data_IF_634205709277
#
_entry.id   IF_634205709277
#
_cell.length_a   1.000
_cell.length_b   1.000
_cell.length_c   1.000
_cell.angle_alpha   90.00
_cell.angle_beta   90.00
_cell.angle_gamma   90.00
#
_symmetry.space_group_name_H-M   'P 1'
#
loop_
_entity.id
_entity.type
_entity.pdbx_description
1 polymer ?
#
# COMPACT_ATOMS: atom_id res chain seq x y z
N UNK A 1 -8.71 -8.81 -18.33
CA UNK A 1 -9.59 -8.40 -17.77
C UNK A 1 -8.56 -7.63 -16.23
N UNK A 2 -7.92 -7.00 -15.92
CA UNK A 2 -7.09 -6.76 -14.68
C UNK A 2 -7.56 -6.78 -13.83
N UNK A 3 -6.54 -7.10 -12.80
CA UNK A 3 -7.08 -7.01 -11.08
C UNK A 3 -5.97 -6.71 -9.99
N UNK A 4 -6.12 -6.18 -9.49
CA UNK A 4 -5.52 -5.88 -8.85
C UNK A 4 -4.65 -6.63 -7.57
N UNK A 5 -3.45 -6.76 -7.24
CA UNK A 5 -2.66 -7.76 -6.58
C UNK A 5 -2.38 -7.11 -5.40
N UNK A 6 -3.41 -7.40 -4.28
CA UNK A 6 -3.25 -6.64 -2.87
C UNK A 6 -2.02 -7.07 -2.25
N UNK A 7 -1.59 -8.11 -2.55
CA UNK A 7 -0.16 -8.90 -1.79
C UNK A 7 1.06 -8.13 -2.31
N UNK A 8 0.93 -7.90 -3.72
CA UNK A 8 1.51 -6.78 -4.26
C UNK A 8 2.06 -5.08 -3.93
N UNK A 9 0.33 -4.86 -3.61
CA UNK A 9 0.37 -3.57 -2.91
C UNK A 9 0.51 -3.58 -1.61
N UNK A 10 0.33 -4.66 -0.60
CA UNK A 10 0.77 -4.10 0.44
C UNK A 10 2.53 -4.25 0.47
N UNK A 11 2.72 -5.24 -0.19
CA UNK A 11 4.81 -5.20 0.47
C UNK A 11 4.63 -3.61 -0.26
N UNK A 12 4.51 -3.35 -1.39
CA UNK A 12 4.83 -1.73 -1.92
C UNK A 12 4.71 -1.30 -0.58
N UNK A 13 3.62 -1.09 -0.28
CA UNK A 13 3.49 0.14 0.96
C UNK A 13 4.57 -0.54 2.00
N UNK A 14 4.70 -1.76 2.44
CA UNK A 14 5.52 -1.62 3.43
C UNK A 14 7.10 -1.63 3.04
N UNK A 15 7.44 -1.65 1.96
CA UNK A 15 8.53 -1.21 1.59
C UNK A 15 8.61 0.05 1.86
N UNK A 16 7.87 1.05 1.04
CA UNK A 16 8.31 2.23 1.54
C UNK A 16 8.35 2.93 2.55
N UNK A 17 7.25 2.22 3.67
CA UNK A 17 7.32 2.52 4.64
C UNK A 17 8.74 2.28 5.67
N UNK A 18 9.54 1.19 5.31
CA UNK A 18 10.60 0.58 5.67
C UNK A 18 11.67 1.69 5.47
N UNK A 19 11.33 2.21 3.98
CA UNK A 19 12.61 3.41 3.44
C UNK A 19 12.27 4.67 4.17
N UNK A 20 11.31 4.89 4.45
CA UNK A 20 10.82 6.40 5.47
C UNK A 20 11.29 5.81 6.96
N UNK A 21 11.69 4.76 7.19
CA UNK A 21 12.08 4.57 8.91
C UNK A 21 10.90 4.77 9.55
N UNK A 22 9.82 4.48 9.17
CA UNK A 22 8.42 4.65 9.93
C UNK A 22 7.78 2.82 10.36
N UNK A 23 7.93 3.11 11.88
CA UNK A 23 7.05 1.64 12.52
C UNK A 23 5.99 1.32 11.83
N UNK A 24 5.49 0.06 11.95
CA UNK A 24 4.33 -0.51 11.05
C UNK A 24 3.04 0.78 12.44
N UNK A 25 3.77 0.41 13.81
CA UNK A 25 2.55 1.03 15.18
C UNK A 25 2.27 2.71 14.83
N UNK A 26 3.45 3.17 13.98
CA UNK A 26 3.69 4.78 13.97
C UNK A 26 2.51 5.00 12.94
N UNK A 27 2.79 4.18 11.91
CA UNK A 27 2.18 4.37 10.32
C UNK A 27 0.72 4.21 10.79
N UNK A 28 0.33 3.53 11.02
CA UNK A 28 -1.19 2.78 11.71
C UNK A 28 -1.76 3.83 12.48
N UNK A 29 -0.68 4.52 13.71
CA UNK A 29 -1.44 5.43 14.17
C UNK A 29 -2.15 7.27 13.68
N UNK A 30 -0.56 7.26 12.30
CA UNK A 30 -1.06 8.40 11.74
C UNK A 30 -1.76 8.29 11.37
N UNK A 31 -2.06 7.43 10.47
CA UNK A 31 -3.66 6.88 9.62
C UNK A 31 -4.94 6.48 10.19
N UNK A 32 -4.90 6.35 10.90
CA UNK A 32 -5.94 6.56 11.86
C UNK A 32 -6.65 5.06 12.03
N UNK A 33 -6.00 3.89 11.80
CA UNK A 33 -6.19 2.39 11.97
C UNK A 33 -5.21 1.71 12.73
N UNK A 34 -5.70 0.23 13.27
CA UNK A 34 -5.15 -0.30 14.01
C UNK A 34 -3.71 -1.16 13.62
N UNK A 35 -2.62 -1.65 14.23
CA UNK A 35 -1.78 -2.09 13.85
C UNK A 35 -1.81 -3.13 13.15
N UNK A 36 -2.77 -4.05 13.97
CA UNK A 36 -3.15 -5.05 13.17
C UNK A 36 -3.93 -5.25 11.84
N UNK A 37 -4.73 -3.76 11.37
CA UNK A 37 -5.36 -3.26 10.43
C UNK A 37 -4.45 -3.09 8.93
N UNK A 38 -3.35 -2.40 9.27
CA UNK A 38 -2.37 -1.94 8.62
C UNK A 38 -1.80 -3.19 8.28
N UNK A 39 -1.19 -4.28 9.76
CA UNK A 39 -0.99 -5.52 9.20
C UNK A 39 -1.51 -6.28 7.71
N UNK A 40 -2.67 -6.29 8.07
CA UNK A 40 -3.45 -7.00 6.91
C UNK A 40 -3.01 -6.63 6.09
N UNK A 41 -3.45 -5.38 5.56
CA UNK A 41 -3.44 -4.50 4.33
C UNK A 41 -1.58 -4.61 3.93
N UNK A 42 -0.84 -4.92 4.46
CA UNK A 42 0.54 -4.98 4.13
C UNK A 42 0.94 -6.63 3.45
N UNK A 43 0.02 -7.16 4.16
CA UNK A 43 0.32 -8.71 3.61
C UNK A 43 -1.01 -9.12 3.08
N UNK A 44 -1.59 -7.99 2.44
CA UNK A 44 -2.48 -8.37 1.18
C UNK A 44 -3.77 -8.84 1.54
N UNK A 45 -4.06 -9.35 3.09
CA UNK A 45 -5.46 -10.09 3.01
C UNK A 45 -6.30 -8.70 3.28
N UNK A 46 -6.17 -8.31 3.19
CA UNK A 46 -7.10 -6.62 2.64
C UNK A 46 -7.12 -6.28 2.40
N UNK A 47 -8.00 -5.14 1.55
CA UNK A 47 -7.93 -3.89 0.54
C UNK A 47 -7.93 -2.96 1.18
N UNK A 48 -7.06 -2.03 1.10
CA UNK A 48 -6.89 -0.59 1.39
C UNK A 48 -8.47 0.31 1.10
N UNK A 49 -9.13 1.09 1.90
CA UNK A 49 -10.07 2.01 1.05
C UNK A 49 -9.42 2.92 0.43
N UNK A 50 -10.02 3.76 -0.40
CA UNK A 50 -9.41 5.08 -1.57
C UNK A 50 -9.02 5.63 -0.49
N UNK A 51 -10.00 6.14 1.12
CA UNK A 51 -9.17 6.79 1.73
C UNK A 51 -7.82 6.24 2.70
N UNK A 52 -7.76 5.19 2.71
CA UNK A 52 -6.72 4.60 3.26
C UNK A 52 -5.57 5.49 2.64
N UNK A 53 -5.47 4.74 1.25
CA UNK A 53 -4.25 5.03 -0.15
C UNK A 53 -4.24 6.37 0.10
N UNK A 54 -5.26 7.35 0.28
CA UNK A 54 -4.64 8.66 -0.33
C UNK A 54 -4.27 9.25 1.54
N UNK A 55 -4.30 8.70 2.24
CA UNK A 55 -3.44 8.78 3.71
C UNK A 55 -2.18 8.33 3.34
N UNK A 56 -2.03 6.76 2.69
CA UNK A 56 -0.25 6.25 2.78
C UNK A 56 0.69 7.14 1.99
N UNK A 57 -0.82 7.65 0.86
CA UNK A 57 0.58 7.72 -0.32
C UNK A 57 0.74 9.63 -0.03
N UNK A 58 0.13 10.03 1.12
CA UNK A 58 0.64 11.30 1.40
C UNK A 58 1.71 11.23 2.53
N UNK A 59 1.86 10.14 3.13
CA UNK A 59 2.71 10.10 4.60
C UNK A 59 4.01 9.45 3.95
N UNK A 60 3.37 8.56 2.86
CA UNK A 60 4.77 7.85 2.50
C UNK A 60 5.48 8.89 0.81
N UNK A 61 4.64 9.62 0.70
CA UNK A 61 5.44 11.11 -0.48
C UNK A 61 5.40 9.89 -1.72
N UNK A 62 4.19 9.50 -2.14
CA UNK A 62 4.13 8.97 -3.39
C UNK A 62 3.02 8.82 -4.41
N UNK A 63 2.80 8.69 -5.19
CA UNK A 63 1.42 8.41 -6.05
C UNK A 63 0.85 6.91 -5.79
N UNK A 64 -0.54 7.70 -6.25
CA UNK A 64 -1.42 6.28 -5.71
C UNK A 64 -0.95 5.23 -6.55
N UNK A 65 -0.57 5.48 -8.09
CA UNK A 65 0.02 4.60 -9.03
C UNK A 65 1.10 4.32 -8.37
N UNK A 66 1.79 4.67 -8.15
CA UNK A 66 3.28 3.86 -7.26
C UNK A 66 2.66 2.89 -6.45
N UNK A 67 1.73 2.79 -5.69
CA UNK A 67 1.39 2.09 -4.47
C UNK A 67 0.78 1.01 -5.35
N UNK A 68 0.28 1.34 -6.52
CA UNK A 68 -0.04 -0.13 -7.88
C UNK A 68 0.79 -0.82 -8.76
N UNK A 69 1.97 0.13 -8.60
CA UNK A 69 2.78 -0.60 -9.54
C UNK A 69 3.15 -2.12 -9.20
N UNK A 70 3.49 -2.99 -9.53
CA UNK A 70 3.45 -4.26 -9.45
C UNK A 70 1.87 -5.08 -9.45
N UNK A 71 0.96 -4.42 -9.15
CA UNK A 71 -0.12 -5.49 -9.40
C UNK A 71 -0.72 -4.94 -10.80
N UNK A 72 -0.66 -3.77 -11.57
CA UNK A 72 -0.85 -4.09 -12.86
C UNK A 72 -0.16 -4.67 -13.67
N UNK A 73 -0.18 -5.98 -13.92
CA UNK A 73 0.75 -6.93 -14.68
C UNK A 73 0.55 -6.48 -16.17
N UNK A 74 -0.33 -6.42 -16.76
CA UNK A 74 -0.26 -6.27 -17.68
C UNK A 74 -0.39 -5.93 -18.43
N UNK A 75 -0.24 -5.39 -18.27
CA UNK A 75 -0.27 -4.16 -18.92
C UNK A 75 0.98 -4.31 -19.89
N UNK A 76 1.20 -3.77 -19.79
CA UNK A 76 2.43 -4.07 -19.99
C UNK A 76 2.46 -4.23 -21.23
N UNK A 77 2.20 -4.32 -20.68
CA UNK A 77 2.48 -5.10 -21.56
C UNK A 77 2.61 -4.60 -22.63
N UNK A 78 1.95 -5.02 -22.92
CA UNK A 78 2.34 -4.62 -23.24
C UNK A 78 2.46 -3.90 -23.85
N UNK A 79 2.34 -3.73 -23.47
CA UNK A 79 2.56 -3.37 -23.57
C UNK A 79 2.66 -2.79 -24.36
#
# INVERSE_FOLDING_TARGET
>A
MEKIDYRKMGMEIKIRRLRADISQSDLAKQIGVSQSHLCNVENGRLSPSLRLLLSLRKLLCCTIDELLIGTDTESKGNG
#
